data_IF_418876009160
#
_entry.id   IF_418876009160
#
_cell.length_a   1.000
_cell.length_b   1.000
_cell.length_c   1.000
_cell.angle_alpha   90.00
_cell.angle_beta   90.00
_cell.angle_gamma   90.00
#
_symmetry.space_group_name_H-M   'P 1'
#
loop_
_entity.id
_entity.type
_entity.pdbx_description
1 polymer ?
#
# COMPACT_ATOMS: atom_id res chain seq x y z
N UNK A 1 3.46 -14.42 20.49
CA UNK A 1 4.06 -13.24 20.87
C UNK A 1 3.87 -12.82 21.80
N UNK A 2 4.86 -12.63 23.02
CA UNK A 2 4.23 -11.97 23.86
C UNK A 2 4.80 -10.31 23.83
N UNK A 3 3.64 -9.20 24.21
CA UNK A 3 4.04 -7.64 23.91
C UNK A 3 5.16 -7.38 24.93
N UNK A 4 5.84 -7.85 25.90
CA UNK A 4 6.80 -7.49 26.46
C UNK A 4 8.30 -7.60 25.65
N UNK A 5 8.24 -8.40 24.53
CA UNK A 5 9.25 -8.28 23.49
C UNK A 5 9.17 -7.54 22.81
N UNK A 6 7.98 -7.08 22.63
CA UNK A 6 7.93 -5.79 21.04
C UNK A 6 8.49 -4.37 21.79
N UNK A 7 8.10 -4.31 23.31
CA UNK A 7 9.16 -3.22 23.44
C UNK A 7 10.17 -3.03 23.38
N UNK A 8 11.00 -2.19 22.13
CA UNK A 8 12.22 -2.26 21.86
C UNK A 8 12.51 -1.13 20.84
N UNK A 9 13.49 -0.50 20.84
CA UNK A 9 14.37 -0.03 19.42
C UNK A 9 13.96 -0.85 18.31
N UNK A 10 13.43 0.36 17.86
CA UNK A 10 13.49 -0.81 16.16
C UNK A 10 14.22 0.03 14.80
N UNK A 11 14.59 -0.14 14.34
CA UNK A 11 15.47 0.83 13.58
C UNK A 11 14.67 0.92 12.03
N UNK A 12 13.59 0.47 11.50
CA UNK A 12 12.71 0.78 10.32
C UNK A 12 11.43 0.69 10.99
N UNK A 13 10.68 1.27 10.28
CA UNK A 13 8.72 0.78 10.60
C UNK A 13 8.28 0.93 9.45
N UNK A 14 7.75 -0.31 8.81
CA UNK A 14 7.08 -0.72 7.76
C UNK A 14 5.43 -0.73 7.58
N UNK A 15 5.12 -0.60 6.49
CA UNK A 15 3.32 -0.03 6.85
C UNK A 15 3.49 -1.65 6.08
N UNK A 16 2.26 -2.64 6.78
CA UNK A 16 1.88 -3.68 6.01
C UNK A 16 0.69 -3.47 5.11
N UNK A 17 0.19 -2.11 4.66
CA UNK A 17 -1.35 -1.62 3.88
C UNK A 17 -2.09 -1.37 4.94
N UNK A 18 -3.41 -1.11 4.70
CA UNK A 18 -4.70 -0.97 5.17
C UNK A 18 -5.17 0.40 4.62
N UNK A 19 -4.75 1.90 4.46
CA UNK A 19 -4.93 2.74 3.84
C UNK A 19 -3.52 3.60 4.02
N UNK A 20 -3.29 4.90 3.30
CA UNK A 20 -2.53 5.96 3.50
C UNK A 20 -1.98 6.64 5.03
N UNK A 21 -2.71 6.10 5.71
CA UNK A 21 -2.97 7.22 6.67
C UNK A 21 -0.95 7.03 7.59
N UNK A 22 -1.22 5.51 7.79
CA UNK A 22 0.00 5.20 8.95
C UNK A 22 1.31 5.54 8.00
N UNK A 23 1.36 5.37 6.61
CA UNK A 23 2.59 6.30 5.97
C UNK A 23 2.51 7.92 6.40
N UNK A 24 1.62 8.65 6.05
CA UNK A 24 1.26 9.71 6.10
C UNK A 24 1.99 10.46 7.34
N UNK A 25 1.07 9.55 8.64
CA UNK A 25 1.82 9.90 9.77
C UNK A 25 3.43 9.81 10.02
N UNK A 26 3.82 8.56 9.62
CA UNK A 26 5.31 8.12 10.27
C UNK A 26 6.38 9.10 9.42
N UNK A 27 5.64 9.90 7.72
CA UNK A 27 6.24 10.86 7.31
C UNK A 27 6.58 12.14 8.60
N UNK A 28 5.17 12.65 8.59
CA UNK A 28 5.00 13.81 9.65
C UNK A 28 5.74 13.79 11.24
N UNK A 29 5.52 12.63 11.59
CA UNK A 29 6.68 12.38 12.49
C UNK A 29 7.83 12.38 12.83
N UNK A 30 8.43 12.13 11.54
CA UNK A 30 9.66 11.78 10.99
C UNK A 30 10.52 10.40 11.23
N UNK A 31 9.15 9.46 11.48
CA UNK A 31 9.48 8.10 11.90
C UNK A 31 9.86 7.20 10.81
N UNK A 32 9.59 7.88 9.52
CA UNK A 32 9.60 6.98 7.77
C UNK A 32 11.48 7.08 7.52
N UNK A 33 12.13 6.23 7.68
CA UNK A 33 13.14 6.06 6.88
C UNK A 33 13.22 5.93 4.95
N UNK A 34 12.08 5.27 4.94
CA UNK A 34 11.98 5.04 3.23
C UNK A 34 10.59 5.07 2.94
N UNK A 35 9.95 5.37 2.07
CA UNK A 35 8.93 4.79 1.22
C UNK A 35 8.75 3.38 0.56
N UNK A 36 7.36 2.68 1.42
CA UNK A 36 7.20 1.39 1.31
C UNK A 36 6.56 0.64 0.09
N UNK A 37 6.79 -0.30 -0.28
CA UNK A 37 6.11 -1.19 -1.60
C UNK A 37 4.34 -0.42 -1.13
N UNK A 38 4.05 -0.84 0.47
CA UNK A 38 1.95 -0.58 0.97
C UNK A 38 2.13 0.70 1.60
N UNK A 39 2.74 1.53 1.18
CA UNK A 39 2.40 2.93 2.06
C UNK A 39 1.20 3.39 1.40
N UNK A 40 0.78 3.61 -0.05
CA UNK A 40 0.04 4.26 -0.51
C UNK A 40 -1.10 3.73 -1.31
N UNK A 41 -0.90 2.22 -0.34
CA UNK A 41 -1.96 0.87 -1.37
C UNK A 41 -2.98 0.66 0.02
N UNK A 42 -4.45 0.78 -0.24
CA UNK A 42 -5.59 -0.05 -0.21
C UNK A 42 -5.37 -1.06 0.00
N UNK A 43 -5.29 -2.16 1.30
CA UNK A 43 -5.85 -3.94 1.04
C UNK A 43 -6.76 -3.84 2.39
N UNK A 44 -7.83 -4.78 2.28
CA UNK A 44 -8.60 -4.76 3.27
C UNK A 44 -8.61 -6.29 3.70
N UNK A 45 -7.35 -7.11 3.41
CA UNK A 45 -7.16 -8.20 4.30
C UNK A 45 -5.49 -8.22 4.89
N UNK A 46 -5.45 -8.84 6.51
CA UNK A 46 -3.66 -9.32 6.24
C UNK A 46 -3.65 -10.12 5.40
N UNK A 47 -4.24 -11.17 5.23
CA UNK A 47 -3.71 -12.40 4.15
C UNK A 47 -3.54 -12.20 3.16
N UNK A 48 -4.25 -11.28 2.38
CA UNK A 48 -3.91 -10.99 1.06
C UNK A 48 -2.47 -10.21 1.06
N UNK A 49 -1.76 -9.45 1.93
CA UNK A 49 -0.66 -8.77 2.27
C UNK A 49 0.37 -10.06 2.84
N UNK A 50 -0.02 -10.59 3.55
CA UNK A 50 1.14 -12.21 3.43
C UNK A 50 1.57 -12.84 2.46
N UNK A 51 0.43 -13.04 1.20
CA UNK A 51 0.00 -13.89 0.10
C UNK A 51 1.05 -13.22 -0.74
N UNK A 52 0.97 -11.66 -0.97
CA UNK A 52 1.89 -10.74 -1.13
C UNK A 52 3.72 -10.87 -0.99
N UNK A 53 3.48 -10.96 -0.22
CA UNK A 53 5.11 -11.19 0.83
C UNK A 53 5.65 -12.33 0.49
N UNK A 54 4.71 -13.30 0.51
CA UNK A 54 5.06 -14.65 0.53
C UNK A 54 5.13 -15.05 -1.12
N UNK A 55 4.50 -14.47 -2.14
CA UNK A 55 5.28 -14.58 -3.46
C UNK A 55 5.93 -13.99 -4.13
N UNK A 56 6.74 -13.04 -3.25
CA UNK A 56 8.11 -12.04 -2.99
C UNK A 56 6.96 -10.61 -4.06
N UNK A 57 6.25 -10.02 -4.29
CA UNK A 57 5.44 -9.25 -5.47
C UNK A 57 5.06 -9.66 -6.45
N UNK A 58 5.54 -11.05 -6.72
CA UNK A 58 5.68 -11.55 -8.14
C UNK A 58 3.76 -11.48 -8.48
N UNK A 59 3.50 -10.73 -9.91
CA UNK A 59 2.35 -10.54 -10.16
C UNK A 59 1.45 -9.20 -9.90
N UNK A 60 2.51 -8.40 -9.22
CA UNK A 60 1.70 -7.56 -7.91
C UNK A 60 1.82 -6.20 -8.96
N UNK A 61 0.75 -5.67 -9.52
CA UNK A 61 0.49 -4.32 -9.86
C UNK A 61 0.54 -4.54 -11.38
N UNK A 62 0.58 -5.79 -11.99
CA UNK A 62 1.16 -5.71 -13.25
C UNK A 62 0.12 -5.25 -14.39
N UNK A 63 0.60 -4.81 -15.43
CA UNK A 63 -0.75 -4.10 -15.95
C UNK A 63 -1.98 -4.73 -16.84
N UNK A 64 -1.79 -6.40 -16.72
CA UNK A 64 -3.11 -7.11 -17.41
C UNK A 64 -3.67 -7.18 -15.91
N UNK A 65 -3.26 -7.10 -15.20
CA UNK A 65 -4.02 -7.00 -13.66
C UNK A 65 -4.97 -5.86 -13.06
N UNK A 66 -4.26 -4.83 -13.98
CA UNK A 66 -5.19 -3.28 -13.48
C UNK A 66 -6.39 -3.12 -13.55
N UNK A 67 -7.48 -2.02 -13.01
CA UNK A 67 -8.65 -1.78 -12.86
C UNK A 67 -8.75 -1.38 -12.75
N UNK A 68 -8.84 0.47 -13.69
CA UNK A 68 -9.91 1.56 -12.67
C UNK A 68 -11.11 1.19 -11.47
N UNK A 69 -11.52 1.56 -10.58
CA UNK A 69 -12.68 0.92 -10.02
C UNK A 69 -13.32 2.22 -9.25
N UNK A 70 -13.01 3.69 -9.60
CA UNK A 70 -13.21 5.10 -9.27
C UNK A 70 -12.09 5.98 -9.19
N UNK A 71 -12.76 7.28 -8.60
CA UNK A 71 -11.35 8.64 -7.95
C UNK A 71 -11.58 8.26 -6.96
N UNK A 72 -10.84 9.10 -6.48
CA UNK A 72 -10.64 9.98 -4.84
C UNK A 72 -11.42 10.62 -4.50
N UNK A 73 -11.77 10.95 -3.67
CA UNK A 73 -12.77 11.88 -3.10
C UNK A 73 -12.45 13.59 -3.35
N UNK A 74 -11.10 13.70 -3.80
CA UNK A 74 -10.62 14.60 -4.01
C UNK A 74 -10.75 15.30 -5.81
N UNK A 75 -11.05 13.69 -6.24
CA UNK A 75 -11.28 13.61 -7.96
C UNK A 75 -9.92 13.99 -8.75
N UNK A 76 -8.68 13.84 -8.08
CA UNK A 76 -7.44 13.90 -7.97
C UNK A 76 -6.72 12.56 -9.07
N UNK A 77 -7.41 11.45 -8.51
CA UNK A 77 -6.38 10.62 -8.96
C UNK A 77 -7.65 9.04 -9.27
N UNK A 78 -6.90 8.12 -9.93
CA UNK A 78 -7.84 7.20 -10.23
C UNK A 78 -7.38 5.92 -9.12
N UNK A 79 -8.28 5.15 -8.50
CA UNK A 79 -8.51 4.45 -7.83
C UNK A 79 -8.10 3.11 -8.32
N UNK A 80 -6.90 2.50 -8.46
CA UNK A 80 -6.51 1.31 -9.15
C UNK A 80 -6.73 0.05 -8.55
N UNK A 81 -7.05 -0.91 -8.86
CA UNK A 81 -6.93 -2.66 -8.18
C UNK A 81 -6.10 -3.28 -8.91
N UNK A 82 -5.22 -3.73 -8.68
CA UNK A 82 -4.45 -4.96 -8.91
C UNK A 82 -5.87 -6.14 -8.30
N UNK A 83 -6.46 -7.05 -9.40
CA UNK A 83 -7.63 -8.04 -9.17
C UNK A 83 -6.63 -9.07 -9.00
N UNK A 84 -5.18 -9.86 -8.84
CA UNK A 84 -4.59 -10.79 -8.21
C UNK A 84 -4.11 -10.75 -6.77
N UNK A 85 -4.29 -9.73 -6.41
CA UNK A 85 -4.31 -9.58 -4.87
C UNK A 85 -5.09 -8.76 -4.05
N UNK A 86 -5.90 -8.21 -4.91
CA UNK A 86 -7.02 -7.23 -4.31
C UNK A 86 -6.44 -6.01 -3.77
N UNK A 87 -5.35 -4.92 -4.13
CA UNK A 87 -5.14 -4.23 -3.53
C UNK A 87 -4.74 -2.68 -4.39
N UNK A 88 -5.28 -2.04 -3.84
CA UNK A 88 -5.62 -0.69 -4.63
C UNK A 88 -4.30 0.04 -4.24
N UNK A 89 -4.37 0.82 -5.65
CA UNK A 89 -3.15 1.98 -5.66
C UNK A 89 -3.92 3.56 -5.83
N UNK A 90 -3.90 4.17 -4.48
CA UNK A 90 -4.83 5.50 -4.23
C UNK A 90 -4.23 6.83 -4.92
N UNK A 91 -2.86 6.77 -5.11
CA UNK A 91 -2.23 8.34 -5.31
C UNK A 91 -0.92 8.11 -6.39
N UNK A 92 -1.53 6.77 -7.02
CA UNK A 92 -0.18 6.74 -8.10
C UNK A 92 -0.66 7.06 -9.47
N UNK A 93 -1.80 7.69 -9.76
CA UNK A 93 -2.70 7.71 -11.63
C UNK A 93 -3.31 8.81 -11.39
N UNK A 94 -2.72 9.86 -11.43
CA UNK A 94 -3.21 11.09 -11.39
C UNK A 94 -4.36 11.23 -12.64
N UNK A 95 -5.81 11.91 -12.50
CA UNK A 95 -6.87 12.47 -13.44
C UNK A 95 -6.72 12.91 -14.53
N UNK A 96 -5.73 13.51 -14.34
CA UNK A 96 -5.54 14.67 -15.56
C UNK A 96 -3.91 13.88 -16.58
N UNK A 97 -3.40 13.02 -16.34
CA UNK A 97 -2.39 12.67 -16.88
C UNK A 97 -3.37 10.98 -17.45
N UNK A 98 -4.06 10.38 -16.66
CA UNK A 98 -4.56 9.07 -17.02
C UNK A 98 -6.23 8.76 -17.17
N UNK A 99 -6.59 7.92 -18.12
CA UNK A 99 -7.68 7.48 -18.66
C UNK A 99 -8.44 6.56 -17.99
N UNK A 100 -9.63 6.43 -17.70
CA UNK A 100 -10.45 5.29 -17.44
C UNK A 100 -9.83 3.85 -17.81
N UNK A 101 -9.38 3.73 -19.26
CA UNK A 101 -8.89 2.56 -20.15
C UNK A 101 -7.45 2.76 -20.05
N UNK A 102 -6.97 3.62 -20.05
CA UNK A 102 -5.60 4.34 -20.58
C UNK A 102 -4.68 4.59 -19.12
N UNK A 103 -3.99 3.81 -18.52
CA UNK A 103 -3.04 4.10 -17.39
C UNK A 103 -1.65 4.74 -17.80
N UNK A 104 -1.54 6.12 -18.85
CA UNK A 104 -0.59 6.36 -19.21
C UNK A 104 0.50 6.62 -18.21
N UNK A 105 0.76 6.82 -17.11
CA UNK A 105 1.47 7.14 -15.99
C UNK A 105 1.90 5.83 -15.54
N UNK A 106 1.26 4.49 -16.23
CA UNK A 106 2.12 2.62 -15.56
C UNK A 106 3.54 2.80 -15.18
N UNK A 107 4.15 2.79 -16.74
CA UNK A 107 5.58 2.61 -16.90
C UNK A 107 6.44 3.38 -15.11
N UNK A 108 6.12 4.53 -15.26
CA UNK A 108 6.61 5.58 -14.22
C UNK A 108 6.05 5.38 -12.35
N UNK A 109 5.13 4.38 -12.47
CA UNK A 109 4.49 3.68 -11.23
C UNK A 109 5.26 2.95 -11.43
N UNK A 110 5.51 1.50 -12.27
CA UNK A 110 5.81 0.07 -12.24
C UNK A 110 7.33 0.10 -11.77
N UNK A 111 8.04 1.39 -11.98
CA UNK A 111 9.60 1.94 -12.06
C UNK A 111 9.88 1.96 -10.29
N UNK A 112 9.15 2.75 -10.21
CA UNK A 112 8.86 3.03 -8.22
C UNK A 112 8.10 2.08 -7.97
N UNK A 113 7.37 1.49 -7.66
CA UNK A 113 6.66 0.13 -7.57
C UNK A 113 8.29 -0.64 -6.76
N UNK A 114 9.01 -0.84 -8.14
CA UNK A 114 9.94 -2.00 -7.98
C UNK A 114 11.35 -1.38 -7.36
N UNK A 115 11.47 0.00 -7.28
CA UNK A 115 12.33 -0.01 -6.34
C UNK A 115 11.95 0.47 -5.17
N UNK A 116 10.88 0.46 -4.64
CA UNK A 116 10.25 0.34 -3.38
C UNK A 116 10.39 -1.04 -2.77
N UNK A 117 10.01 -2.38 -3.56
CA UNK A 117 9.83 -3.36 -3.40
C UNK A 117 11.16 -3.93 -3.40
N UNK A 118 12.36 -3.60 -4.07
CA UNK A 118 14.10 -3.72 -3.89
C UNK A 118 14.38 -3.67 -2.85
N UNK A 119 13.99 -1.95 -2.25
CA UNK A 119 14.51 -1.31 -1.20
C UNK A 119 14.00 -2.33 0.21
N UNK A 120 13.27 -2.64 0.24
CA UNK A 120 12.42 -3.19 1.06
C UNK A 120 12.61 -4.73 1.45
N UNK A 121 13.38 -5.38 0.40
CA UNK A 121 14.30 -6.59 0.44
C UNK A 121 15.76 -6.55 1.01
N UNK A 122 16.62 -5.37 0.70
CA UNK A 122 17.95 -4.84 0.72
C UNK A 122 17.83 -4.96 2.46
N UNK A 123 16.57 -3.89 3.45
CA UNK A 123 16.20 -4.09 4.56
C UNK A 123 16.34 -5.50 4.97
N UNK A 124 15.06 -6.11 4.95
CA UNK A 124 15.71 -7.63 5.20
C UNK A 124 16.37 -8.32 4.71
N UNK A 125 17.70 -8.17 4.07
CA UNK A 125 18.54 -8.92 4.33
C UNK A 125 19.92 -8.62 4.96
N UNK A 126 19.77 -6.52 5.57
CA UNK A 126 20.43 -6.31 6.54
C UNK A 126 20.17 -6.99 8.29
N UNK A 127 19.59 -7.68 8.15
CA UNK A 127 19.07 -8.23 9.36
C UNK A 127 18.77 -7.39 10.92
N UNK A 128 18.64 -6.33 10.80
CA UNK A 128 18.24 -5.38 11.48
C UNK A 128 16.89 -5.38 12.08
N UNK A 129 16.74 -4.99 13.38
CA UNK A 129 14.98 -5.29 13.91
C UNK A 129 14.14 -3.90 13.55
N UNK A 130 13.43 -4.34 13.06
CA UNK A 130 12.20 -3.75 12.17
C UNK A 130 10.74 -4.14 12.62
N UNK A 131 9.40 -3.12 12.58
CA UNK A 131 8.66 -3.55 12.68
C UNK A 131 7.52 -3.16 11.75
N UNK A 132 6.61 -4.47 11.75
CA UNK A 132 5.80 -4.47 10.72
C UNK A 132 4.45 -3.63 11.11
N UNK A 133 3.69 -2.86 10.61
CA UNK A 133 2.24 -2.01 11.32
C UNK A 133 1.66 -2.35 10.03
N UNK A 134 0.33 -2.88 11.08
CA UNK A 134 -1.01 -2.72 9.73
C UNK A 134 -2.02 -2.64 10.58
N UNK A 135 -3.03 -1.60 10.15
CA UNK A 135 -4.80 -1.51 11.37
C UNK A 135 -5.30 -2.37 10.37
N UNK A 136 -5.53 -3.49 11.27
CA UNK A 136 -6.48 -4.33 11.08
C UNK A 136 -8.38 -3.50 11.51
N UNK A 137 -8.61 -2.90 10.60
CA UNK A 137 -9.88 -2.41 11.13
C UNK A 137 -11.01 -3.57 10.36
N UNK A 138 -12.02 -4.08 11.37
CA UNK A 138 -13.06 -4.96 10.73
C UNK A 138 -14.34 -3.92 10.20
N UNK A 139 -14.31 -3.82 8.97
CA UNK A 139 -15.32 -3.41 8.41
C UNK A 139 -16.34 -4.12 8.36
N UNK A 140 -17.15 -3.71 9.10
CA UNK A 140 -18.65 -4.14 9.73
C UNK A 140 -19.11 -3.25 7.97
N UNK A 141 -20.05 -3.86 7.03
CA UNK A 141 -20.10 -3.85 5.59
C UNK A 141 -21.72 -3.11 6.35
N UNK A 142 -21.91 -1.90 6.95
CA UNK A 142 -23.64 -1.72 6.59
C UNK A 142 -24.30 -1.85 5.29
N UNK A 143 -25.47 -2.16 5.12
CA UNK A 143 -25.91 -2.26 3.79
C UNK A 143 -26.95 -0.77 3.47
N UNK A 144 -26.12 -0.40 2.67
CA UNK A 144 -26.89 1.35 2.17
C UNK A 144 -25.78 2.29 2.71
N UNK A 145 -24.78 2.12 2.82
CA UNK A 145 -23.79 3.37 3.20
C UNK A 145 -22.34 3.57 1.52
N UNK A 146 -22.71 4.10 0.63
CA UNK A 146 -21.72 4.96 0.00
C UNK A 146 -20.65 5.14 0.97
N UNK A 147 -19.25 4.59 0.61
CA UNK A 147 -18.26 4.57 1.27
C UNK A 147 -17.53 5.76 0.77
N UNK A 148 -17.99 6.96 2.16
CA UNK A 148 -17.51 7.57 2.15
C UNK A 148 -15.81 7.46 2.20
N UNK A 149 -15.57 8.29 1.81
CA UNK A 149 -13.42 8.42 2.14
C UNK A 149 -13.66 9.84 2.63
N UNK A 150 -13.96 10.48 3.77
CA UNK A 150 -13.24 11.98 4.30
C UNK A 150 -12.13 11.79 5.17
N UNK A 151 -11.23 12.67 4.19
CA UNK A 151 -9.80 13.26 4.89
C UNK A 151 -9.75 13.31 6.22
#
# INVERSE_FOLDING_TARGET
MRLNELKRSYHTIISLGSNCLPAYHLRRCELRSFSGPLDWMISDSLDTVATLLENRFSGFMELENLRVEGIDADQKNFLVRDIRYNIVAAHHFPTQANQWHQLTTYPFFAEQLKRRIDRLYQIFAERIPYYLSGLTGRRQKQPGSQAFWSV
#
